data_IF_189408402602
#
_entry.id   IF_189408402602
#
_cell.length_a   1.000
_cell.length_b   1.000
_cell.length_c   1.000
_cell.angle_alpha   90.00
_cell.angle_beta   90.00
_cell.angle_gamma   90.00
#
_symmetry.space_group_name_H-M   'P 1'
#
loop_
_entity.id
_entity.type
_entity.pdbx_description
1 polymer ?
#
# COMPACT_ATOMS: atom_id res chain seq x y z
N UNK A 1 -14.76 17.49 35.71
CA UNK A 1 -14.69 15.71 35.23
C UNK A 1 -13.63 15.93 33.95
N UNK A 2 -12.66 15.02 34.06
CA UNK A 2 -12.03 14.24 32.98
C UNK A 2 -12.73 13.39 32.35
N UNK A 3 -13.24 13.81 31.13
CA UNK A 3 -13.84 12.27 30.76
C UNK A 3 -13.20 11.49 30.39
N UNK A 4 -13.29 10.12 30.59
CA UNK A 4 -12.88 9.09 30.55
C UNK A 4 -12.78 9.25 28.85
N UNK A 5 -11.83 9.63 28.34
CA UNK A 5 -11.83 9.31 26.78
C UNK A 5 -12.09 7.34 26.28
N UNK A 6 -13.45 7.30 25.81
CA UNK A 6 -14.00 6.01 25.44
C UNK A 6 -13.19 5.37 23.93
N UNK A 7 -12.55 4.28 24.43
CA UNK A 7 -11.52 3.70 23.26
C UNK A 7 -12.53 3.93 22.02
N UNK A 8 -12.24 3.95 20.54
CA UNK A 8 -12.57 3.76 19.44
C UNK A 8 -13.54 1.93 19.37
N UNK A 9 -14.76 2.67 18.59
CA UNK A 9 -15.60 1.70 18.04
C UNK A 9 -14.74 1.24 16.91
N UNK A 10 -14.75 0.39 16.53
CA UNK A 10 -14.58 -0.04 14.81
C UNK A 10 -15.12 0.40 13.58
N UNK A 11 -16.21 0.68 14.32
CA UNK A 11 -17.04 1.29 12.85
C UNK A 11 -16.81 2.85 12.69
N UNK A 12 -16.39 3.63 14.14
CA UNK A 12 -15.94 5.01 14.33
C UNK A 12 -14.70 5.34 13.85
N UNK A 13 -13.34 3.98 14.19
CA UNK A 13 -12.25 4.55 13.46
C UNK A 13 -12.37 4.12 12.14
N UNK A 14 -13.06 3.57 11.06
CA UNK A 14 -12.68 3.54 9.87
C UNK A 14 -13.39 4.51 9.02
N UNK A 15 -14.59 5.32 9.78
CA UNK A 15 -15.43 6.66 9.35
C UNK A 15 -14.64 7.24 9.44
N UNK A 16 -13.96 7.66 10.69
CA UNK A 16 -13.64 8.90 11.44
C UNK A 16 -12.17 9.11 10.85
N UNK A 17 -11.11 8.00 9.76
CA UNK A 17 -10.09 8.23 9.45
C UNK A 17 -9.92 9.02 8.64
N UNK A 18 -10.81 9.36 7.59
CA UNK A 18 -11.49 9.69 6.43
C UNK A 18 -11.78 11.13 6.39
N UNK A 19 -12.75 11.28 7.53
CA UNK A 19 -13.98 12.47 7.88
C UNK A 19 -13.04 13.59 8.77
N UNK A 20 -12.31 13.03 9.99
CA UNK A 20 -11.83 13.48 11.21
C UNK A 20 -10.83 12.86 11.37
N UNK A 21 -9.06 12.99 10.73
CA UNK A 21 -8.65 12.71 11.88
C UNK A 21 -7.59 12.42 12.69
N UNK A 22 -7.96 13.88 12.92
CA UNK A 22 -7.25 14.08 14.07
C UNK A 22 -7.98 13.79 15.29
N UNK A 23 -9.37 13.35 15.34
CA UNK A 23 -10.01 12.85 16.62
C UNK A 23 -9.80 11.65 16.73
N UNK A 24 -9.14 10.71 15.68
CA UNK A 24 -8.77 9.57 15.50
C UNK A 24 -7.49 9.04 16.35
N UNK A 25 -6.54 10.15 15.68
CA UNK A 25 -4.99 9.73 16.14
C UNK A 25 -5.07 10.58 18.17
N UNK A 26 -6.24 11.20 18.16
CA UNK A 26 -6.12 11.84 19.55
C UNK A 26 -6.83 10.34 20.78
N UNK A 27 -6.98 9.81 20.19
CA UNK A 27 -7.68 8.27 20.99
C UNK A 27 -7.41 6.83 20.53
N UNK A 28 -6.01 7.01 19.48
CA UNK A 28 -5.51 5.70 18.87
C UNK A 28 -4.86 5.01 19.74
N UNK A 29 -4.07 5.53 20.79
CA UNK A 29 -3.05 5.33 22.45
C UNK A 29 -4.10 4.39 22.99
N UNK A 30 -5.39 5.10 23.29
CA UNK A 30 -6.47 3.87 24.17
C UNK A 30 -7.04 2.77 23.22
N UNK A 31 -6.88 2.37 21.93
CA UNK A 31 -7.03 1.81 21.00
C UNK A 31 -6.53 0.61 20.46
N UNK A 32 -5.40 0.42 21.11
CA UNK A 32 -4.47 -0.51 20.61
C UNK A 32 -4.88 -1.64 19.96
N UNK A 33 -6.07 -2.30 20.92
CA UNK A 33 -6.64 -3.80 20.44
C UNK A 33 -7.45 -3.24 19.08
N UNK A 34 -7.28 -1.92 18.12
CA UNK A 34 -7.72 -2.18 16.66
C UNK A 34 -6.24 -2.30 15.83
N UNK A 35 -5.13 -2.62 16.33
CA UNK A 35 -4.14 -2.45 15.45
C UNK A 35 -4.37 -3.74 14.07
N UNK A 36 -4.75 -5.35 14.92
CA UNK A 36 -4.67 -6.44 14.32
C UNK A 36 -5.91 -6.21 13.48
N UNK A 37 -6.73 -5.72 13.86
CA UNK A 37 -8.20 -5.21 12.35
C UNK A 37 -8.22 -4.77 11.79
N UNK A 38 -7.35 -3.42 11.51
CA UNK A 38 -6.80 -2.61 10.76
C UNK A 38 -5.98 -3.09 10.20
N UNK A 39 -5.07 -3.96 10.39
CA UNK A 39 -4.12 -4.66 9.81
C UNK A 39 -5.41 -6.24 8.74
N UNK A 40 -6.06 -6.56 9.33
CA UNK A 40 -6.84 -7.76 8.91
C UNK A 40 -7.50 -7.05 8.02
N UNK A 41 -8.21 -5.78 8.13
CA UNK A 41 -8.99 -5.35 6.82
C UNK A 41 -8.45 -5.05 5.48
N UNK A 42 -7.05 -4.47 5.87
CA UNK A 42 -5.54 -4.11 4.77
C UNK A 42 -5.67 -5.34 4.46
N UNK A 43 -5.36 -6.53 5.07
CA UNK A 43 -5.11 -8.31 4.27
C UNK A 43 -5.87 -8.48 3.41
N UNK A 44 -7.52 -8.58 3.95
CA UNK A 44 -8.52 -9.22 3.22
C UNK A 44 -8.43 -8.43 1.79
N UNK A 45 -8.27 -7.44 1.96
CA UNK A 45 -8.67 -6.46 0.88
C UNK A 45 -7.82 -6.98 -0.39
N UNK A 46 -6.49 -6.59 0.21
CA UNK A 46 -5.20 -7.40 -0.41
C UNK A 46 -5.42 -8.85 -1.06
N UNK A 47 -5.84 -9.46 -0.27
CA UNK A 47 -6.12 -10.83 -0.39
C UNK A 47 -7.20 -11.30 -1.54
N UNK A 48 -8.45 -10.53 -1.24
CA UNK A 48 -9.51 -10.44 -1.86
C UNK A 48 -9.50 -9.75 -3.26
N UNK A 49 -8.65 -8.68 -3.53
CA UNK A 49 -8.40 -8.45 -4.78
C UNK A 49 -7.55 -9.33 -5.74
N UNK A 50 -6.83 -9.85 -5.01
CA UNK A 50 -5.60 -10.71 -6.00
C UNK A 50 -6.74 -12.32 -6.43
N UNK A 51 -7.64 -12.49 -5.41
CA UNK A 51 -8.27 -13.52 -5.56
C UNK A 51 -9.23 -13.53 -6.79
N UNK A 52 -9.80 -12.24 -6.72
CA UNK A 52 -10.70 -11.83 -7.70
C UNK A 52 -10.45 -11.57 -8.85
N UNK A 53 -9.36 -10.90 -8.99
CA UNK A 53 -8.11 -10.55 -10.57
C UNK A 53 -7.53 -12.01 -11.24
N UNK A 54 -6.97 -12.74 -9.88
CA UNK A 54 -6.44 -13.96 -11.24
C UNK A 54 -7.31 -15.31 -11.20
N UNK A 55 -8.47 -15.66 -10.21
CA UNK A 55 -9.69 -16.49 -10.26
C UNK A 55 -10.52 -16.20 -11.15
N UNK A 56 -10.79 -15.09 -11.98
CA UNK A 56 -11.19 -14.89 -13.14
C UNK A 56 -10.86 -14.85 -14.60
N UNK A 57 -9.30 -14.87 -14.19
CA UNK A 57 -8.55 -15.19 -15.79
C UNK A 57 -7.27 -16.14 -16.06
N UNK A 58 -8.05 -16.97 -17.08
CA UNK A 58 -6.98 -18.04 -17.21
C UNK A 58 -5.84 -18.30 -17.11
N UNK A 59 -4.76 -19.13 -16.35
CA UNK A 59 -4.03 -18.85 -15.91
C UNK A 59 -2.98 -19.49 -17.09
N UNK A 60 -3.09 -19.67 -18.49
CA UNK A 60 -2.63 -19.85 -19.96
C UNK A 60 -2.58 -18.23 -20.55
N UNK A 61 -2.84 -17.20 -19.82
CA UNK A 61 -3.05 -15.86 -20.07
C UNK A 61 -2.11 -15.26 -19.59
N UNK A 62 -2.23 -15.76 -18.00
CA UNK A 62 -1.05 -15.04 -16.99
C UNK A 62 -0.04 -15.83 -17.74
N UNK A 63 0.52 -16.33 -18.66
CA UNK A 63 1.77 -17.31 -18.55
C UNK A 63 1.69 -16.69 -19.67
N UNK A 64 1.10 -16.07 -21.11
CA UNK A 64 1.20 -15.57 -22.05
C UNK A 64 1.99 -14.35 -21.84
N UNK A 65 0.91 -13.48 -20.75
CA UNK A 65 1.37 -12.19 -20.55
C UNK A 65 3.01 -11.91 -19.64
N UNK A 66 2.99 -12.75 -19.17
CA UNK A 66 4.14 -12.47 -18.47
C UNK A 66 5.60 -12.73 -19.67
N UNK A 67 5.63 -13.88 -20.77
CA UNK A 67 6.68 -14.41 -21.63
C UNK A 67 6.38 -13.25 -22.09
N UNK A 68 5.34 -12.48 -22.45
CA UNK A 68 5.57 -10.95 -23.46
C UNK A 68 6.47 -10.02 -22.68
N UNK A 69 6.25 -10.10 -21.25
CA UNK A 69 7.03 -8.69 -20.72
C UNK A 69 8.11 -9.43 -20.12
N UNK A 70 8.57 -10.67 -20.59
CA UNK A 70 10.31 -11.60 -20.17
C UNK A 70 10.90 -10.68 -21.72
N UNK A 71 10.55 -10.27 -22.63
CA UNK A 71 11.17 -9.89 -23.95
C UNK A 71 11.63 -10.82 -24.69
N UNK A 72 12.68 -10.77 -25.67
CA UNK A 72 13.25 -11.87 -26.61
C UNK A 72 13.98 -12.99 -26.21
N UNK A 73 12.95 -13.78 -25.76
CA UNK A 73 13.56 -15.24 -25.12
C UNK A 73 14.02 -16.29 -26.52
N UNK A 74 15.43 -17.22 -26.43
CA UNK A 74 15.37 -18.37 -27.69
C UNK A 74 14.12 -19.34 -27.48
N UNK A 75 13.99 -19.99 -28.02
CA UNK A 75 12.53 -20.94 -27.94
C UNK A 75 13.34 -21.82 -27.02
N UNK A 76 14.15 -22.16 -26.79
CA UNK A 76 14.45 -23.03 -25.37
C UNK A 76 14.09 -22.41 -24.33
N UNK A 77 14.23 -21.34 -24.02
CA UNK A 77 14.20 -20.73 -22.66
C UNK A 77 12.83 -20.09 -22.39
N UNK A 78 12.07 -19.69 -24.07
CA UNK A 78 10.62 -18.92 -23.55
C UNK A 78 9.98 -20.27 -22.94
N UNK A 79 10.12 -21.99 -23.73
CA UNK A 79 9.35 -23.73 -23.17
C UNK A 79 9.88 -23.23 -21.29
N UNK A 80 11.17 -23.49 -21.05
CA UNK A 80 11.55 -23.25 -20.10
C UNK A 80 10.58 -22.41 -18.74
N UNK A 81 11.29 -20.92 -19.12
CA UNK A 81 10.55 -19.98 -18.49
C UNK A 81 8.74 -20.26 -19.15
N UNK A 82 7.60 -20.89 -19.71
CA UNK A 82 6.24 -21.42 -19.94
C UNK A 82 6.33 -22.26 -18.66
N UNK A 83 6.98 -23.47 -18.62
CA UNK A 83 6.84 -24.66 -17.51
C UNK A 83 6.97 -24.04 -16.17
N UNK A 84 7.57 -23.15 -15.79
CA UNK A 84 7.70 -22.37 -14.62
C UNK A 84 6.70 -21.47 -14.45
N UNK A 85 6.23 -20.40 -15.32
CA UNK A 85 4.99 -19.86 -14.73
C UNK A 85 3.81 -20.38 -14.50
N UNK A 86 3.90 -21.56 -15.37
CA UNK A 86 2.61 -22.50 -15.74
C UNK A 86 2.18 -23.49 -14.23
N UNK A 87 3.26 -23.69 -13.90
CA UNK A 87 3.36 -24.42 -12.54
C UNK A 87 2.68 -23.61 -10.98
N UNK A 88 3.30 -22.14 -10.94
CA UNK A 88 2.57 -20.95 -10.34
C UNK A 88 1.47 -20.27 -10.90
N UNK A 89 1.29 -20.33 -12.07
CA UNK A 89 -0.45 -19.50 -12.40
C UNK A 89 -1.43 -20.21 -11.36
N UNK A 90 -1.34 -21.13 -11.28
CA UNK A 90 -3.06 -21.15 -10.69
C UNK A 90 -2.76 -21.40 -9.22
N UNK A 91 -1.67 -21.03 -8.51
CA UNK A 91 -1.10 -19.75 -7.37
C UNK A 91 -1.02 -18.68 -7.62
N UNK A 92 -1.36 -17.81 -8.56
CA UNK A 92 -0.95 -16.50 -8.75
C UNK A 92 -1.98 -15.25 -8.07
N UNK A 93 -2.92 -15.61 -7.67
CA UNK A 93 -3.71 -15.02 -6.50
C UNK A 93 -3.52 -15.07 -5.18
N UNK A 94 -3.25 -16.36 -4.48
CA UNK A 94 -2.85 -16.57 -3.89
C UNK A 94 -1.37 -16.58 -2.73
N UNK A 95 -0.41 -16.26 -3.64
CA UNK A 95 1.39 -16.22 -3.35
C UNK A 95 1.03 -14.49 -4.03
N UNK A 96 0.16 -13.74 -4.80
CA UNK A 96 0.38 -12.33 -5.14
C UNK A 96 -0.03 -12.06 -3.76
N UNK A 97 -1.43 -12.31 -3.36
CA UNK A 97 -1.97 -11.98 -2.35
C UNK A 97 -0.80 -11.71 -1.21
N UNK A 98 -0.26 -13.18 -0.72
CA UNK A 98 0.79 -13.33 0.19
C UNK A 98 1.78 -12.42 -0.31
N UNK A 99 2.81 -12.14 -0.73
CA UNK A 99 4.03 -11.23 -1.22
C UNK A 99 3.48 -10.20 -0.92
N UNK A 100 2.57 -9.39 -1.23
CA UNK A 100 1.90 -8.07 -1.54
C UNK A 100 1.70 -7.80 0.41
N UNK A 101 0.89 -8.73 1.45
CA UNK A 101 0.86 -8.72 2.81
C UNK A 101 2.11 -8.46 2.91
N UNK A 102 2.89 -9.57 2.82
CA UNK A 102 4.74 -9.59 3.76
C UNK A 102 4.72 -8.10 3.23
N UNK A 103 5.09 -7.76 2.12
CA UNK A 103 6.02 -6.38 1.91
C UNK A 103 4.79 -5.66 2.50
N UNK A 104 3.64 -5.43 2.23
CA UNK A 104 2.86 -4.26 3.17
C UNK A 104 3.40 -4.45 4.83
N UNK A 105 3.60 -5.38 5.90
CA UNK A 105 3.78 -5.33 6.74
C UNK A 105 5.31 -4.86 7.29
N UNK A 106 6.21 -5.60 6.39
CA UNK A 106 7.48 -4.88 6.31
C UNK A 106 7.75 -3.83 5.99
N UNK A 107 7.04 -2.92 5.09
CA UNK A 107 6.77 -1.38 5.36
C UNK A 107 6.13 -1.00 6.24
N UNK A 108 5.04 -1.55 6.94
CA UNK A 108 4.72 -0.46 7.77
C UNK A 108 5.70 -1.18 9.39
N UNK A 109 6.27 -2.12 9.25
CA UNK A 109 7.20 -1.72 10.33
C UNK A 109 8.68 -1.06 10.49
N UNK A 110 8.82 -1.07 9.02
CA UNK A 110 10.30 -0.40 8.61
C UNK A 110 9.42 1.52 9.21
N UNK A 111 8.64 2.02 8.46
CA UNK A 111 7.96 3.00 8.59
C UNK A 111 7.41 3.22 10.00
N UNK A 112 6.96 2.63 11.03
CA UNK A 112 7.00 2.67 12.09
C UNK A 112 8.05 3.08 13.11
N UNK A 113 9.15 1.78 12.72
CA UNK A 113 10.28 2.45 13.48
C UNK A 113 10.90 3.58 12.91
N UNK A 114 10.52 4.19 11.61
CA UNK A 114 11.28 5.32 11.29
C UNK A 114 10.63 6.78 12.14
N UNK A 115 9.20 6.30 12.80
CA UNK A 115 8.43 7.23 12.87
C UNK A 115 9.14 7.26 14.43
N UNK A 116 9.24 6.63 15.14
CA UNK A 116 9.84 6.03 16.77
C UNK A 116 11.14 7.04 16.71
N UNK A 117 12.01 6.55 15.85
CA UNK A 117 13.20 7.25 15.82
C UNK A 117 13.30 8.78 15.44
N UNK A 118 12.72 9.07 14.52
CA UNK A 118 12.20 10.77 13.83
C UNK A 118 11.62 11.58 14.87
N UNK A 119 10.73 11.02 15.74
CA UNK A 119 9.54 11.47 16.72
C UNK A 119 10.02 11.56 17.80
N UNK A 120 10.08 10.78 18.58
CA UNK A 120 11.21 10.58 19.93
C UNK A 120 11.49 11.56 20.41
N UNK A 121 11.77 12.08 21.72
CA UNK A 121 12.51 12.69 21.76
C UNK A 121 12.87 12.58 23.66
N UNK A 122 14.03 13.05 24.49
CA UNK A 122 14.05 12.95 26.20
C UNK A 122 12.87 12.99 26.83
N UNK A 123 12.10 13.80 26.39
CA UNK A 123 11.15 14.12 27.38
C UNK A 123 9.63 13.33 26.25
N UNK A 124 9.45 12.90 25.40
CA UNK A 124 8.48 12.19 24.96
C UNK A 124 8.86 10.52 24.19
N UNK A 125 8.74 9.93 24.57
CA UNK A 125 9.08 8.24 24.56
C UNK A 125 6.95 7.62 24.42
N UNK A 126 7.15 7.58 23.12
CA UNK A 126 6.09 6.56 22.48
C UNK A 126 6.60 4.96 22.11
N UNK A 127 5.91 4.55 22.41
CA UNK A 127 6.23 3.00 22.55
C UNK A 127 6.50 2.44 20.81
N UNK A 128 6.95 1.48 20.49
CA UNK A 128 6.91 0.74 19.01
C UNK A 128 5.74 0.37 18.58
N UNK A 129 4.85 -0.28 19.44
CA UNK A 129 3.12 -0.89 19.19
C UNK A 129 2.53 0.61 18.89
N UNK A 130 2.29 1.83 19.09
CA UNK A 130 1.82 2.76 19.44
C UNK A 130 1.80 3.51 17.68
N UNK A 131 3.54 3.43 17.33
CA UNK A 131 3.68 3.90 16.49
C UNK A 131 3.47 2.78 14.91
N UNK A 132 3.50 1.48 15.38
CA UNK A 132 3.05 0.22 14.58
C UNK A 132 1.60 0.71 14.44
N UNK A 133 0.76 0.97 15.50
CA UNK A 133 -0.68 1.15 14.88
C UNK A 133 -0.82 2.55 14.78
N UNK A 134 -0.31 3.46 15.24
CA UNK A 134 -0.13 4.83 13.66
C UNK A 134 0.35 4.29 12.05
N UNK A 135 1.00 3.78 12.32
CA UNK A 135 1.62 3.55 10.44
C UNK A 135 0.26 2.64 10.38
N UNK A 136 -0.17 1.71 10.50
CA UNK A 136 -1.44 0.78 10.21
C UNK A 136 -2.76 1.38 9.52
N UNK A 137 -2.95 2.57 10.63
CA UNK A 137 -3.65 3.83 10.61
C UNK A 137 -3.14 4.67 9.48
N UNK A 138 -2.49 5.16 9.05
CA UNK A 138 -2.11 6.00 8.09
C UNK A 138 -2.04 5.46 6.98
N UNK A 139 -1.72 3.95 7.02
CA UNK A 139 -1.93 3.32 5.62
C UNK A 139 -3.80 2.55 5.05
N UNK A 140 -4.36 3.34 6.27
CA UNK A 140 -5.91 2.83 5.51
C UNK A 140 -6.36 3.34 3.80
N UNK A 141 -6.00 4.11 3.81
CA UNK A 141 -6.35 4.66 2.21
C UNK A 141 -5.97 3.26 0.98
N UNK A 142 -5.19 2.44 1.53
CA UNK A 142 -5.06 1.25 0.50
C UNK A 142 -6.34 0.21 0.70
N UNK A 143 -7.22 0.49 1.73
CA UNK A 143 -8.47 -0.35 1.72
C UNK A 143 -9.38 0.48 0.32
N UNK A 144 -9.16 1.79 -0.05
CA UNK A 144 -9.94 2.39 -0.85
C UNK A 144 -9.29 2.63 -2.26
N UNK A 145 -7.61 2.10 -2.15
CA UNK A 145 -7.12 1.54 -3.77
C UNK A 145 -7.66 0.62 -3.45
N UNK A 146 -7.71 -0.63 -3.08
CA UNK A 146 -8.45 -1.78 -3.34
C UNK A 146 -9.54 -2.04 -3.90
N UNK A 147 -10.80 -1.03 -3.43
CA UNK A 147 -12.03 -0.81 -3.41
C UNK A 147 -12.06 -0.37 -5.18
N UNK A 148 -11.40 0.78 -5.37
CA UNK A 148 -11.35 1.71 -6.87
C UNK A 148 -10.80 0.34 -7.67
N UNK A 149 -10.01 -0.18 -7.32
CA UNK A 149 -9.59 -1.43 -8.66
C UNK A 149 -10.43 -2.50 -8.28
N UNK A 150 -11.03 -3.22 -7.56
CA UNK A 150 -12.10 -4.01 -7.87
C UNK A 150 -13.16 -3.39 -8.76
N UNK A 151 -13.89 -2.15 -8.27
CA UNK A 151 -14.66 -1.50 -9.17
C UNK A 151 -14.49 -1.34 -10.60
N UNK A 152 -13.15 -0.89 -11.02
CA UNK A 152 -12.51 -0.80 -11.71
C UNK A 152 -12.45 -1.72 -12.67
N UNK A 153 -12.13 -2.93 -12.24
CA UNK A 153 -11.95 -5.05 -12.50
C UNK A 153 -13.39 -5.04 -13.08
N UNK A 154 -14.22 -4.91 -12.67
CA UNK A 154 -15.68 -5.55 -13.04
C UNK A 154 -16.60 -4.63 -13.88
N UNK A 155 -15.81 -3.53 -14.17
CA UNK A 155 -15.88 -2.33 -15.62
C UNK A 155 -14.85 -2.62 -16.72
N UNK A 156 -14.11 -3.39 -16.91
CA UNK A 156 -13.05 -3.54 -17.33
C UNK A 156 -13.59 -5.01 -18.36
N UNK A 157 -13.45 -4.64 -19.95
CA UNK A 157 -14.04 -5.56 -20.85
C UNK A 157 -13.04 -6.89 -20.32
N UNK A 158 -13.10 -8.17 -20.37
CA UNK A 158 -11.85 -9.08 -20.30
C UNK A 158 -10.45 -9.04 -21.56
N UNK A 159 -11.36 -8.27 -22.74
CA UNK A 159 -10.09 -8.08 -23.54
C UNK A 159 -9.28 -6.89 -23.50
N UNK A 160 -9.53 -5.65 -22.61
CA UNK A 160 -8.93 -4.72 -21.99
C UNK A 160 -8.14 -5.10 -21.19
N UNK A 161 -8.07 -6.31 -19.98
CA UNK A 161 -7.60 -6.48 -18.82
C UNK A 161 -6.00 -6.17 -19.09
N UNK A 162 -5.31 -5.39 -18.81
CA UNK A 162 -4.16 -5.84 -18.42
C UNK A 162 -3.60 -6.49 -16.58
N UNK A 163 -2.13 -7.04 -16.85
CA UNK A 163 -1.41 -7.38 -15.63
C UNK A 163 -1.66 -6.36 -14.74
N UNK A 164 -1.09 -5.14 -15.08
CA UNK A 164 -0.77 -3.78 -14.09
C UNK A 164 -2.07 -3.18 -13.50
N UNK A 165 -3.29 -3.39 -14.00
CA UNK A 165 -4.47 -2.96 -13.51
C UNK A 165 -4.70 -2.30 -12.37
N UNK A 166 -4.11 -3.22 -11.13
CA UNK A 166 -3.77 -3.32 -10.10
C UNK A 166 -3.17 -1.93 -9.63
N UNK A 167 -2.40 -1.37 -10.43
CA UNK A 167 -1.79 -0.24 -10.10
C UNK A 167 -2.50 1.26 -10.48
N UNK A 168 -3.84 1.13 -11.27
CA UNK A 168 -4.80 1.62 -12.07
C UNK A 168 -4.45 3.42 -11.18
N UNK A 169 -4.26 3.39 -9.60
CA UNK A 169 -3.73 5.04 -9.43
C UNK A 169 -2.43 5.64 -9.63
N UNK A 170 -0.79 4.90 -10.40
CA UNK A 170 -0.05 4.88 -10.51
C UNK A 170 0.42 6.26 -11.13
N UNK A 171 1.40 7.05 -11.12
CA UNK A 171 1.76 7.91 -12.18
C UNK A 171 1.63 7.66 -13.47
N UNK A 172 2.12 6.58 -13.87
CA UNK A 172 2.08 5.82 -15.42
C UNK A 172 0.86 5.90 -15.50
N UNK A 173 -0.08 5.26 -15.26
CA UNK A 173 -1.57 4.81 -15.79
C UNK A 173 -2.28 5.95 -15.53
N UNK A 174 -2.18 7.24 -15.01
CA UNK A 174 -2.51 8.58 -14.62
C UNK A 174 -1.71 9.21 -15.67
N UNK A 175 -1.00 9.53 -15.88
CA UNK A 175 -0.28 10.88 -16.96
C UNK A 175 0.57 10.31 -17.92
N UNK A 176 1.38 9.60 -17.48
CA UNK A 176 2.44 9.25 -18.21
C UNK A 176 2.32 8.24 -19.65
N UNK A 177 1.35 6.94 -19.05
CA UNK A 177 0.99 5.91 -20.18
C UNK A 177 2.45 5.45 -21.00
N UNK A 178 3.19 5.21 -20.11
CA UNK A 178 4.55 4.97 -20.45
C UNK A 178 4.41 2.89 -20.89
N UNK A 179 5.12 2.61 -22.07
CA UNK A 179 5.03 1.05 -22.00
C UNK A 179 6.71 1.07 -21.13
N UNK A 180 6.56 -0.90 -20.83
CA UNK A 180 7.07 -1.48 -20.13
C UNK A 180 8.52 -1.93 -20.53
N UNK A 181 8.87 -1.51 -22.01
CA UNK A 181 10.23 -1.46 -22.29
C UNK A 181 11.23 0.12 -22.26
N UNK A 182 10.16 1.48 -21.56
CA UNK A 182 10.64 2.29 -20.99
C UNK A 182 11.51 2.45 -19.95
N UNK A 183 13.09 2.88 -19.90
CA UNK A 183 13.14 3.05 -18.44
C UNK A 183 12.58 3.93 -17.06
N UNK A 184 11.74 4.63 -16.99
CA UNK A 184 11.08 5.02 -15.96
C UNK A 184 9.66 4.23 -15.72
N UNK A 185 9.19 3.36 -16.28
CA UNK A 185 8.10 2.87 -16.68
C UNK A 185 7.93 1.99 -15.01
N UNK A 186 9.15 1.40 -14.44
CA UNK A 186 8.50 0.91 -13.01
C UNK A 186 8.43 2.20 -11.87
N UNK A 187 9.33 2.82 -12.25
CA UNK A 187 9.57 4.00 -11.26
C UNK A 187 8.09 4.95 -11.37
N UNK A 188 7.79 5.07 -12.15
CA UNK A 188 5.68 5.57 -12.39
C UNK A 188 4.92 4.57 -12.06
N UNK A 189 5.28 3.16 -12.30
CA UNK A 189 4.23 2.60 -12.31
C UNK A 189 4.03 2.05 -10.65
N UNK A 190 5.34 2.32 -9.56
CA UNK A 190 5.15 2.40 -8.44
C UNK A 190 4.58 3.36 -7.22
N UNK A 191 4.82 4.97 -8.60
CA UNK A 191 4.07 6.18 -7.61
C UNK A 191 2.94 6.44 -7.86
N UNK A 192 2.66 5.81 -6.87
CA UNK A 192 1.12 5.53 -6.29
C UNK A 192 0.41 7.15 -5.61
N UNK A 193 -0.76 7.43 -6.52
CA UNK A 193 -1.17 8.86 -5.81
C UNK A 193 -2.10 8.69 -4.04
N UNK A 194 -2.12 7.52 -3.49
CA UNK A 194 -2.81 7.49 -2.14
C UNK A 194 -1.44 7.33 -1.92
N UNK A 195 -0.16 7.01 -1.81
CA UNK A 195 0.69 7.75 -0.88
C UNK A 195 0.67 9.56 -0.55
N UNK A 196 0.10 10.36 -1.07
CA UNK A 196 -0.05 11.30 -1.09
C UNK A 196 -1.27 11.14 0.32
N UNK A 197 -2.13 10.52 0.08
CA UNK A 197 -3.17 10.56 1.53
C UNK A 197 -2.46 9.55 2.61
N UNK A 198 -1.34 8.82 2.05
CA UNK A 198 -1.12 8.38 3.52
C UNK A 198 0.10 9.42 4.35
N UNK A 199 0.25 10.08 3.50
CA UNK A 199 1.79 11.09 4.18
C UNK A 199 0.74 12.30 4.39
N UNK A 200 -0.61 12.43 4.40
CA UNK A 200 -1.55 13.66 4.84
C UNK A 200 -1.86 13.40 5.95
N UNK A 201 -2.14 12.26 6.09
CA UNK A 201 -2.70 11.20 7.45
C UNK A 201 -1.95 10.75 8.21
N UNK A 202 -0.29 10.48 8.18
CA UNK A 202 0.78 10.44 8.94
C UNK A 202 1.07 12.28 9.37
N UNK A 203 1.28 13.06 8.81
CA UNK A 203 1.00 14.37 9.00
C UNK A 203 0.09 15.04 10.23
N UNK A 204 -1.11 14.51 9.78
CA UNK A 204 -2.30 15.37 11.01
C UNK A 204 -1.83 14.27 11.95
N UNK A 205 -1.20 12.92 12.23
CA UNK A 205 -1.00 12.29 13.46
C UNK A 205 0.27 12.62 14.50
N UNK A 206 1.09 12.97 13.31
CA UNK A 206 2.48 13.80 14.08
C UNK A 206 1.99 14.36 14.70
N UNK A 207 1.55 15.68 14.05
CA UNK A 207 1.02 16.50 14.55
C UNK A 207 0.53 16.71 15.85
N UNK A 208 -0.35 15.87 16.08
CA UNK A 208 -1.51 15.14 17.17
C UNK A 208 -0.59 15.45 18.53
N UNK A 209 0.33 13.91 18.11
CA UNK A 209 0.90 12.84 19.12
C UNK A 209 2.46 13.84 19.62
N UNK A 210 2.90 14.84 18.53
CA UNK A 210 4.29 14.94 18.63
C UNK A 210 4.15 17.06 19.11
N UNK A 211 2.84 17.35 18.76
CA UNK A 211 2.60 18.78 19.03
C UNK A 211 3.54 20.11 18.04
N UNK A 212 4.32 19.45 16.64
CA UNK A 212 4.89 19.56 15.81
C UNK A 212 4.56 20.71 14.98
N UNK A 213 5.20 21.93 14.59
CA UNK A 213 4.14 22.81 13.48
C UNK A 213 3.80 22.04 12.09
N UNK A 214 3.18 22.14 11.44
CA UNK A 214 2.05 21.96 10.26
C UNK A 214 3.68 21.50 9.02
N UNK A 215 4.56 22.10 8.54
CA UNK A 215 5.49 22.15 8.29
C UNK A 215 6.52 20.88 8.35
N UNK A 216 6.53 21.02 9.76
CA UNK A 216 7.57 19.82 10.55
C UNK A 216 6.80 18.69 10.20
N UNK A 217 5.74 18.56 10.55
CA UNK A 217 5.20 17.11 10.36
C UNK A 217 4.78 16.89 8.96
N UNK A 218 4.46 17.38 8.11
CA UNK A 218 4.37 16.71 6.54
C UNK A 218 5.50 16.79 6.08
N UNK A 219 6.66 17.59 6.75
CA UNK A 219 8.33 17.17 6.07
C UNK A 219 8.47 15.57 6.61
N UNK A 220 8.66 15.36 7.64
CA UNK A 220 8.75 14.20 8.43
C UNK A 220 8.10 13.01 8.01
N UNK A 221 6.46 13.19 7.32
CA UNK A 221 5.69 12.22 7.21
C UNK A 221 5.94 11.98 5.33
N UNK A 222 6.18 12.66 4.65
CA UNK A 222 6.87 12.86 3.55
C UNK A 222 8.35 12.23 3.31
N UNK A 223 9.37 12.33 3.98
CA UNK A 223 10.44 12.37 4.12
C UNK A 223 10.70 10.63 3.80
N UNK A 224 10.09 9.20 3.99
CA UNK A 224 10.03 8.20 3.50
C UNK A 224 9.72 8.00 2.40
N UNK A 225 8.70 8.05 1.95
CA UNK A 225 8.24 7.98 0.81
C UNK A 225 9.65 9.03 -0.91
N UNK A 226 10.01 10.36 -0.40
CA UNK A 226 10.31 10.93 -0.87
C UNK A 226 11.89 10.47 -1.13
N UNK A 227 12.24 9.87 -0.31
CA UNK A 227 13.63 9.18 -0.33
C UNK A 227 13.81 7.83 -0.87
N UNK A 228 12.60 7.33 -0.79
CA UNK A 228 12.58 5.89 -1.68
C UNK A 228 12.98 6.59 -3.40
N UNK A 229 11.48 6.98 -3.76
CA UNK A 229 11.56 7.63 -5.30
C UNK A 229 12.62 8.16 -5.70
N UNK A 230 13.21 9.46 -5.05
CA UNK A 230 14.35 10.36 -5.59
C UNK A 230 15.57 9.43 -5.58
N UNK A 231 15.96 8.66 -4.34
CA UNK A 231 16.95 7.51 -4.66
C UNK A 231 16.76 6.66 -5.57
N UNK A 232 15.30 6.16 -5.67
CA UNK A 232 15.19 5.12 -7.63
C UNK A 232 15.57 5.94 -8.44
N UNK A 233 14.74 7.23 -8.23
CA UNK A 233 15.37 7.99 -9.70
C UNK A 233 16.40 8.34 -9.74
N UNK A 234 17.35 8.71 -9.30
CA UNK A 234 19.21 9.10 -9.61
C UNK A 234 19.39 7.51 -9.66
N UNK A 235 19.34 6.25 -9.26
CA UNK A 235 19.82 5.24 -10.21
C UNK A 235 19.37 4.63 -11.23
N UNK A 236 18.51 5.16 -12.14
CA UNK A 236 18.17 4.63 -13.17
C UNK A 236 18.93 5.64 -14.22
#
# INVERSE_FOLDING_TARGET
>A
MKASASSLQVQQAFTLIYLSPSEVFSKLKESRHLSWLVFLAIFAMCMLSNLVFFGAIDPEWVVNKQLAAAGDLSPSEREEMARIFRNFAEYSGVSGGIISMVMTLLGSVMLAAYYMIAANSADRKIEFNDWFLFTLFTQLPIVVKYLGFLVLFFLTPAYELELDLINYSSLNQLLLTLNSSEPLYQWAEYLDVFYLWQIALAAVGLKVWCQFSYSKSILLAAIPYLSIFIIWLLLI
#
